data_IF_375558510748
#
_entry.id   IF_375558510748
#
_cell.length_a   1.000
_cell.length_b   1.000
_cell.length_c   1.000
_cell.angle_alpha   90.00
_cell.angle_beta   90.00
_cell.angle_gamma   90.00
#
_symmetry.space_group_name_H-M   'P 1'
#
loop_
_entity.id
_entity.type
_entity.pdbx_description
1 polymer ?
#
# COMPACT_ATOMS: atom_id res chain seq x y z
N UNK A 1 16.71 -33.64 14.83
CA UNK A 1 18.27 -32.77 14.93
C UNK A 1 17.77 -31.64 14.75
N UNK A 2 17.07 -30.82 15.66
CA UNK A 2 16.78 -29.30 15.36
C UNK A 2 17.57 -28.23 16.34
N UNK A 3 17.97 -28.80 17.67
CA UNK A 3 19.01 -28.30 18.45
C UNK A 3 20.45 -28.06 18.00
N UNK A 4 20.59 -29.02 17.30
CA UNK A 4 22.19 -28.72 16.76
C UNK A 4 21.99 -27.29 15.99
N UNK A 5 21.48 -26.69 15.16
CA UNK A 5 22.23 -25.47 14.67
C UNK A 5 22.48 -24.01 15.45
N UNK A 6 21.78 -23.38 16.26
CA UNK A 6 22.13 -22.67 17.14
C UNK A 6 23.21 -22.64 18.38
N UNK A 7 23.91 -24.15 18.73
CA UNK A 7 24.72 -25.13 19.80
C UNK A 7 26.01 -24.52 19.20
N UNK A 8 25.98 -25.22 17.32
CA UNK A 8 27.07 -25.01 16.92
C UNK A 8 27.71 -23.54 16.45
N UNK A 9 26.45 -22.59 16.39
CA UNK A 9 27.42 -20.99 16.13
C UNK A 9 27.04 -20.72 17.36
N UNK A 10 27.29 -21.04 18.59
CA UNK A 10 27.26 -20.06 19.29
C UNK A 10 28.95 -20.63 20.14
N UNK A 11 29.24 -22.23 19.74
CA UNK A 11 30.78 -22.73 19.66
C UNK A 11 31.52 -21.50 18.70
N UNK A 12 31.11 -21.40 17.29
CA UNK A 12 32.00 -20.79 16.64
C UNK A 12 32.12 -19.35 17.24
N UNK A 13 30.38 -18.41 17.34
CA UNK A 13 30.72 -16.75 17.62
C UNK A 13 31.47 -16.88 19.03
N UNK A 14 31.63 -17.48 19.78
CA UNK A 14 32.01 -17.43 21.15
C UNK A 14 30.79 -15.99 21.89
N UNK A 15 29.48 -15.67 21.41
CA UNK A 15 28.63 -14.91 21.91
C UNK A 15 27.65 -15.54 22.78
N UNK A 16 27.64 -15.48 24.03
CA UNK A 16 25.75 -15.99 24.58
C UNK A 16 24.58 -15.32 23.85
N UNK A 17 23.84 -16.10 23.38
CA UNK A 17 22.43 -15.23 22.76
C UNK A 17 21.32 -15.75 24.10
N UNK A 18 20.62 -14.55 24.15
CA UNK A 18 19.36 -14.63 25.56
C UNK A 18 18.66 -16.06 24.89
N UNK A 19 17.67 -16.23 25.51
CA UNK A 19 16.38 -17.39 25.31
C UNK A 19 15.65 -16.95 24.14
N UNK A 20 15.61 -15.12 24.30
CA UNK A 20 14.63 -14.66 23.33
C UNK A 20 15.11 -15.09 21.72
N UNK A 21 16.65 -14.61 21.93
CA UNK A 21 17.36 -14.85 20.32
C UNK A 21 17.77 -16.17 19.96
N UNK A 22 17.54 -17.34 21.04
CA UNK A 22 18.05 -18.32 20.67
C UNK A 22 16.89 -19.11 20.18
N UNK A 23 15.67 -18.45 21.01
CA UNK A 23 13.93 -19.28 20.12
C UNK A 23 13.94 -18.46 19.00
N UNK A 24 13.88 -17.25 18.52
CA UNK A 24 13.86 -16.90 17.21
C UNK A 24 14.40 -17.56 16.22
N UNK A 25 15.91 -17.70 16.62
CA UNK A 25 16.99 -18.27 15.25
C UNK A 25 16.28 -19.68 14.93
N UNK A 26 16.03 -20.89 16.31
CA UNK A 26 15.27 -22.18 16.54
C UNK A 26 14.21 -21.96 15.84
N UNK A 27 13.28 -21.30 16.33
CA UNK A 27 12.09 -21.32 15.08
C UNK A 27 12.08 -20.84 13.75
N UNK A 28 13.08 -19.59 13.06
CA UNK A 28 13.14 -19.61 11.72
C UNK A 28 14.21 -20.50 11.17
N UNK A 29 14.64 -20.77 11.57
CA UNK A 29 15.70 -22.20 10.89
C UNK A 29 14.57 -23.27 10.94
N UNK A 30 13.97 -23.86 12.07
CA UNK A 30 13.36 -24.79 11.90
C UNK A 30 12.18 -24.90 10.62
N UNK A 31 11.38 -23.81 10.77
CA UNK A 31 10.84 -23.69 9.57
C UNK A 31 10.98 -23.22 7.96
N UNK A 32 12.30 -22.72 8.12
CA UNK A 32 12.86 -22.67 6.37
C UNK A 32 13.29 -24.12 6.51
N UNK A 33 13.81 -24.58 7.26
CA UNK A 33 13.98 -26.51 6.90
C UNK A 33 12.96 -27.05 6.56
N UNK A 34 11.85 -27.01 7.01
CA UNK A 34 10.16 -27.54 6.91
C UNK A 34 10.00 -27.52 5.20
N UNK A 35 10.79 -26.47 4.41
CA UNK A 35 10.93 -26.18 3.00
C UNK A 35 12.09 -26.09 2.38
N UNK A 36 12.26 -26.71 1.57
CA UNK A 36 13.73 -27.24 0.30
C UNK A 36 13.87 -25.85 -0.08
N UNK A 37 12.82 -25.18 -0.75
CA UNK A 37 12.84 -24.20 -1.44
C UNK A 37 13.10 -22.58 -0.74
N UNK A 38 13.00 -22.57 0.79
CA UNK A 38 12.61 -21.53 1.83
C UNK A 38 14.45 -21.35 1.94
N UNK A 39 14.99 -22.54 2.14
CA UNK A 39 16.33 -22.48 2.73
C UNK A 39 17.22 -21.60 1.66
N UNK A 40 16.82 -22.55 0.35
CA UNK A 40 18.04 -21.74 -0.91
C UNK A 40 17.31 -20.02 -1.15
N UNK A 41 15.91 -20.00 -1.08
CA UNK A 41 15.52 -18.34 -1.35
C UNK A 41 16.16 -17.90 -0.11
N UNK A 42 16.42 -17.86 1.05
CA UNK A 42 16.81 -16.98 2.18
C UNK A 42 18.17 -17.09 1.83
N UNK A 43 19.03 -18.21 1.78
CA UNK A 43 20.56 -17.43 1.31
C UNK A 43 21.20 -17.19 0.07
N UNK A 44 20.09 -16.98 -0.97
CA UNK A 44 20.01 -16.35 -2.09
C UNK A 44 20.23 -14.99 -1.89
N UNK A 45 18.95 -14.50 -0.73
CA UNK A 45 18.73 -13.17 -0.94
C UNK A 45 19.06 -12.72 0.17
N UNK A 46 19.65 -13.47 0.94
CA UNK A 46 20.91 -12.34 2.11
C UNK A 46 22.03 -12.01 1.14
N UNK A 47 22.36 -12.69 0.40
CA UNK A 47 23.59 -12.68 -0.91
C UNK A 47 23.58 -11.98 -1.35
N UNK A 48 22.94 -11.56 -2.46
CA UNK A 48 21.97 -10.59 -2.81
C UNK A 48 22.10 -9.11 -2.06
N UNK A 49 21.63 -9.39 -1.09
CA UNK A 49 21.44 -7.92 -0.32
C UNK A 49 23.24 -7.61 0.09
N UNK A 50 24.01 -8.67 0.56
CA UNK A 50 25.30 -8.30 0.90
C UNK A 50 26.20 -8.09 -0.43
N UNK A 51 25.15 -8.10 -1.71
CA UNK A 51 26.36 -7.52 -2.95
C UNK A 51 25.60 -6.26 -3.45
N UNK A 52 24.40 -5.67 -2.56
CA UNK A 52 23.49 -4.50 -3.16
C UNK A 52 23.19 -3.71 -2.14
N UNK A 53 24.38 -2.50 -1.72
CA UNK A 53 24.47 -1.96 -0.51
C UNK A 53 23.66 -0.97 0.69
N UNK A 54 22.99 -0.64 -1.08
CA UNK A 54 21.51 0.34 -1.48
C UNK A 54 20.54 -0.09 -1.37
N UNK A 55 20.08 -1.03 -1.91
CA UNK A 55 18.82 -2.20 -1.33
C UNK A 55 19.12 -2.89 -0.16
N UNK A 56 19.90 -3.32 -0.13
CA UNK A 56 20.23 -3.67 1.87
C UNK A 56 20.10 -2.59 2.69
N UNK A 57 20.61 -1.33 2.62
CA UNK A 57 20.35 -0.08 3.78
C UNK A 57 19.22 -0.25 3.86
N UNK A 58 18.26 0.16 2.60
CA UNK A 58 17.04 0.43 2.65
C UNK A 58 15.94 -0.36 2.66
N UNK A 59 16.26 -2.22 2.63
CA UNK A 59 15.42 -3.19 3.39
C UNK A 59 15.81 -3.49 4.93
N UNK A 60 17.14 -2.86 5.40
CA UNK A 60 17.10 -3.11 7.13
C UNK A 60 15.93 -1.80 7.56
N UNK A 61 16.08 -0.79 7.37
CA UNK A 61 15.20 0.55 7.26
C UNK A 61 14.21 0.25 7.15
N UNK A 62 13.33 -0.97 6.52
CA UNK A 62 11.91 -0.99 6.31
C UNK A 62 11.65 -1.91 7.33
N UNK A 63 12.82 -3.06 7.48
CA UNK A 63 12.29 -4.53 8.06
C UNK A 63 12.52 -3.94 9.55
N UNK A 64 13.15 -2.65 9.94
CA UNK A 64 12.95 -1.89 11.24
C UNK A 64 11.48 -1.25 11.47
N UNK A 65 11.11 -0.83 10.24
CA UNK A 65 9.88 -0.07 10.47
C UNK A 65 8.66 -1.01 11.00
N UNK A 66 8.69 -1.99 9.85
CA UNK A 66 7.97 -2.79 10.11
C UNK A 66 7.28 -3.67 11.76
N UNK A 67 8.88 -4.09 11.92
CA UNK A 67 9.02 -4.76 13.25
C UNK A 67 8.21 -3.79 14.72
N UNK A 68 8.01 -2.40 14.28
CA UNK A 68 7.55 -1.86 15.13
C UNK A 68 6.07 -1.84 15.53
N UNK A 69 5.31 -2.63 14.07
CA UNK A 69 4.09 -3.53 14.20
C UNK A 69 3.23 -2.14 13.59
N UNK A 70 2.46 -0.74 14.09
CA UNK A 70 1.76 0.08 13.58
C UNK A 70 1.33 0.21 12.59
N UNK A 71 2.43 -0.06 11.68
CA UNK A 71 2.34 -0.03 10.02
C UNK A 71 2.38 -1.04 9.32
N UNK A 72 2.29 -2.15 10.25
CA UNK A 72 2.45 -3.80 9.47
C UNK A 72 1.50 -4.25 8.82
N UNK A 73 0.49 -4.33 9.42
CA UNK A 73 -1.18 -4.87 8.58
C UNK A 73 -1.51 -4.47 7.54
N UNK A 74 -0.85 -3.21 7.74
CA UNK A 74 -1.59 -2.34 6.28
C UNK A 74 -0.38 -2.09 5.25
N UNK A 75 1.12 -2.46 5.89
CA UNK A 75 1.85 -2.46 4.58
C UNK A 75 1.25 -3.90 3.50
N UNK A 76 1.50 -5.10 4.89
CA UNK A 76 1.11 -6.51 4.35
C UNK A 76 -0.49 -6.72 3.42
N UNK A 77 -1.43 -5.60 4.14
CA UNK A 77 -2.82 -6.04 3.11
C UNK A 77 -2.25 -5.39 1.71
N UNK A 78 -1.54 -3.78 1.64
CA UNK A 78 -0.82 -3.27 0.34
C UNK A 78 -0.36 -4.37 -0.31
N UNK A 79 1.14 -5.04 0.10
CA UNK A 79 1.41 -5.71 -0.17
C UNK A 79 0.83 -7.21 -1.31
N UNK A 80 0.00 -7.78 -0.29
CA UNK A 80 -1.23 -8.78 -0.55
C UNK A 80 -2.03 -8.48 -1.88
N UNK A 81 -2.31 -7.29 -2.58
CA UNK A 81 -3.29 -6.81 -2.80
C UNK A 81 -2.73 -6.57 -4.06
N UNK A 82 -1.07 -6.35 -4.14
CA UNK A 82 -0.05 -6.61 -5.18
C UNK A 82 0.16 -7.92 -5.68
N UNK A 83 -0.10 -8.59 -4.62
CA UNK A 83 0.03 -10.17 -5.62
C UNK A 83 -1.15 -11.11 -5.80
N UNK A 84 -1.92 -10.43 -5.45
CA UNK A 84 -3.52 -10.85 -6.47
C UNK A 84 -4.18 -10.22 -7.42
N UNK A 85 -3.84 -8.96 -7.37
CA UNK A 85 -3.51 -8.22 -8.67
C UNK A 85 -3.06 -7.56 -9.88
N UNK A 86 -3.21 -8.21 -11.27
CA UNK A 86 -1.95 -8.14 -11.78
C UNK A 86 -2.04 -6.75 -12.83
N UNK A 87 -3.35 -6.20 -12.46
CA UNK A 87 -3.26 -4.85 -13.08
C UNK A 87 -2.55 -3.85 -12.37
N UNK A 88 -2.71 -4.35 -10.72
CA UNK A 88 -2.33 -2.97 -9.79
C UNK A 88 -0.75 -3.07 -9.77
N UNK A 89 -0.80 -4.46 -9.82
CA UNK A 89 0.87 -4.94 -10.02
C UNK A 89 1.38 -4.20 -11.04
N UNK A 90 1.18 -4.36 -12.44
CA UNK A 90 1.68 -4.08 -13.55
C UNK A 90 1.89 -2.29 -13.36
N UNK A 91 0.79 -1.57 -12.69
CA UNK A 91 0.54 -0.28 -12.83
C UNK A 91 1.63 -0.08 -11.71
N UNK A 92 1.94 -0.37 -10.07
CA UNK A 92 2.34 0.05 -8.92
C UNK A 92 3.88 -0.54 -9.81
N UNK A 93 4.56 -1.13 -10.86
CA UNK A 93 5.79 -1.59 -10.95
C UNK A 93 6.49 -0.92 -12.18
N UNK A 94 5.32 -0.16 -13.58
CA UNK A 94 5.71 0.91 -14.51
C UNK A 94 5.59 2.11 -13.33
N UNK A 95 5.50 2.57 -12.86
CA UNK A 95 5.23 3.50 -11.37
C UNK A 95 6.83 3.55 -11.21
N UNK A 96 7.06 2.80 -10.23
CA UNK A 96 8.09 2.89 -9.36
C UNK A 96 9.43 2.70 -10.21
N UNK A 97 9.42 1.77 -11.57
CA UNK A 97 10.71 1.34 -12.48
C UNK A 97 10.70 2.95 -13.03
N UNK A 98 9.76 3.94 -13.25
CA UNK A 98 9.60 5.13 -13.94
C UNK A 98 10.71 5.98 -12.92
N UNK A 99 10.40 6.12 -11.74
CA UNK A 99 10.53 6.42 -10.99
C UNK A 99 12.13 7.03 -10.38
N UNK A 100 12.44 5.66 -10.68
CA UNK A 100 14.17 4.59 -10.31
C UNK A 100 14.64 5.26 -11.31
N UNK A 101 14.72 4.99 -12.70
CA UNK A 101 15.24 5.91 -13.74
C UNK A 101 15.03 7.40 -14.38
N UNK A 102 14.23 8.31 -13.91
CA UNK A 102 13.65 9.46 -14.77
C UNK A 102 14.00 10.43 -12.79
N UNK A 103 15.34 11.14 -13.05
CA UNK A 103 15.49 11.66 -11.68
C UNK A 103 14.93 13.15 -11.47
N UNK A 104 14.71 13.64 -12.75
CA UNK A 104 13.94 15.01 -12.20
C UNK A 104 12.37 14.26 -12.30
N UNK A 105 11.69 13.04 -12.74
CA UNK A 105 10.42 12.98 -12.45
C UNK A 105 10.28 12.91 -10.78
N UNK A 106 11.26 12.34 -10.50
CA UNK A 106 11.28 11.61 -8.76
C UNK A 106 11.59 12.69 -8.21
N UNK A 107 12.55 13.66 -8.36
CA UNK A 107 12.56 15.71 -7.89
C UNK A 107 10.92 15.77 -8.35
N UNK A 108 10.24 16.08 -8.98
CA UNK A 108 9.21 16.59 -8.91
C UNK A 108 8.15 15.73 -8.54
N UNK A 109 8.05 15.03 -8.04
CA UNK A 109 6.92 13.99 -7.18
C UNK A 109 7.11 13.81 -5.64
N UNK A 110 8.57 13.89 -5.37
CA UNK A 110 9.17 13.89 -3.70
C UNK A 110 8.99 15.80 -3.77
N UNK A 111 8.82 16.53 -4.16
CA UNK A 111 8.58 18.15 -4.23
C UNK A 111 6.71 18.36 -3.74
N UNK A 112 6.49 17.41 -4.51
CA UNK A 112 4.53 17.24 -4.18
C UNK A 112 4.32 16.54 -3.21
N UNK A 113 5.11 15.31 -2.71
CA UNK A 113 4.70 14.39 -1.15
C UNK A 113 5.45 15.32 -0.07
N UNK A 114 6.62 16.18 -0.32
CA UNK A 114 6.65 16.80 0.90
C UNK A 114 5.73 18.22 1.42
N UNK A 115 5.46 18.55 0.53
CA UNK A 115 4.13 19.55 0.47
C UNK A 115 3.33 19.28 1.21
N UNK A 116 2.46 18.20 0.35
CA UNK A 116 1.50 17.13 1.03
C UNK A 116 1.67 16.58 2.52
N UNK A 117 2.35 16.04 2.22
CA UNK A 117 3.06 15.43 3.84
C UNK A 117 3.28 16.39 5.23
N UNK A 118 3.08 17.72 5.07
CA UNK A 118 3.17 18.90 5.97
C UNK A 118 2.58 18.34 6.37
N UNK A 119 2.69 18.73 8.03
CA UNK A 119 1.77 18.42 9.70
C UNK A 119 0.41 18.67 9.65
N UNK A 120 -0.12 20.14 8.78
CA UNK A 120 -0.57 20.87 9.16
C UNK A 120 -2.06 20.39 8.40
N UNK A 121 -1.35 20.03 7.01
CA UNK A 121 -2.87 19.48 6.05
C UNK A 121 -3.66 18.20 6.24
N UNK A 122 -2.73 17.35 6.41
CA UNK A 122 -3.07 15.72 6.36
C UNK A 122 -3.58 15.25 7.81
N UNK A 123 -3.27 16.19 9.03
CA UNK A 123 -3.59 16.22 10.69
C UNK A 123 -5.11 16.11 10.24
N UNK A 124 -5.17 17.48 9.70
CA UNK A 124 -6.05 18.20 10.26
C UNK A 124 -7.77 17.57 9.07
N UNK A 125 -7.19 17.46 8.10
CA UNK A 125 -8.54 16.97 6.78
C UNK A 125 -8.32 15.70 6.39
N UNK A 126 -7.34 14.84 6.62
CA UNK A 126 -7.37 13.64 6.29
C UNK A 126 -6.25 13.59 4.41
N UNK A 127 -6.49 12.30 4.34
CA UNK A 127 -6.18 12.24 3.13
C UNK A 127 -6.76 12.14 1.60
N UNK A 128 -8.19 12.25 1.90
CA UNK A 128 -9.49 12.49 0.73
C UNK A 128 -9.28 12.92 -0.47
N UNK A 129 -9.25 14.31 0.14
CA UNK A 129 -8.66 15.64 -1.11
C UNK A 129 -7.53 15.69 -1.55
N UNK A 130 -6.79 14.66 -1.37
CA UNK A 130 -5.26 14.52 -1.86
C UNK A 130 -5.21 13.10 -3.06
N UNK A 131 -6.12 12.29 -2.33
CA UNK A 131 -6.19 11.61 -3.32
C UNK A 131 -7.35 11.87 -4.51
N UNK A 132 -7.79 12.43 -4.23
CA UNK A 132 -8.80 13.07 -5.18
C UNK A 132 -8.23 14.10 -6.54
N UNK A 133 -7.36 14.75 -5.58
CA UNK A 133 -6.17 15.55 -6.67
C UNK A 133 -5.74 14.94 -7.44
N UNK A 134 -4.88 13.85 -6.68
CA UNK A 134 -3.69 12.59 -7.74
C UNK A 134 -4.60 12.22 -8.30
N UNK A 135 -5.90 11.80 -8.60
CA UNK A 135 -6.75 10.68 -9.40
C UNK A 135 -7.27 11.57 -10.85
N UNK A 136 -7.10 13.11 -10.28
CA UNK A 136 -7.54 14.20 -11.71
C UNK A 136 -6.50 15.41 -11.97
N UNK A 137 -5.68 14.95 -12.21
CA UNK A 137 -4.81 15.73 -12.10
C UNK A 137 -4.72 17.00 -12.91
N UNK A 138 -6.04 16.53 -14.14
CA UNK A 138 -6.41 18.12 -14.90
C UNK A 138 -7.30 19.26 -13.92
N UNK A 139 -8.37 18.52 -13.27
CA UNK A 139 -9.30 19.50 -12.44
C UNK A 139 -8.10 19.80 -11.00
N UNK A 140 -7.23 18.83 -10.86
CA UNK A 140 -6.22 19.33 -9.64
C UNK A 140 -5.39 20.67 -9.70
N UNK A 141 -5.13 20.80 -11.01
CA UNK A 141 -4.50 22.23 -11.28
C UNK A 141 -5.50 23.34 -11.12
N UNK A 142 -6.70 23.18 -12.04
CA UNK A 142 -7.59 24.50 -11.21
C UNK A 142 -8.17 24.62 -10.16
N UNK A 143 -8.51 23.56 -9.43
CA UNK A 143 -8.47 23.75 -7.98
C UNK A 143 -7.16 24.39 -7.28
N UNK A 144 -6.71 24.10 -7.31
CA UNK A 144 -4.51 24.72 -6.77
C UNK A 144 -5.06 26.43 -7.23
N UNK A 145 -5.13 26.63 -8.37
CA UNK A 145 -5.06 27.84 -8.84
C UNK A 145 -5.63 28.46 -8.35
N UNK A 146 -7.18 28.23 -8.35
CA UNK A 146 -8.16 29.02 -7.71
C UNK A 146 -9.65 28.03 -7.05
N UNK A 147 -9.66 27.27 -5.35
CA UNK A 147 -10.43 26.83 -5.04
C UNK A 147 -12.19 26.83 -4.94
N UNK A 148 -12.21 28.52 -5.16
CA UNK A 148 -13.50 28.94 -5.56
C UNK A 148 -14.31 28.45 -6.88
N UNK A 149 -13.18 28.36 -7.72
CA UNK A 149 -13.83 28.21 -9.41
C UNK A 149 -14.54 27.13 -9.89
N UNK A 150 -13.97 26.26 -9.03
CA UNK A 150 -14.83 24.31 -9.13
C UNK A 150 -16.12 24.09 -9.16
N UNK A 151 -17.06 24.21 -9.80
CA UNK A 151 -18.23 23.67 -9.73
C UNK A 151 -18.85 23.20 -10.87
N UNK A 152 -19.53 21.95 -10.25
CA UNK A 152 -19.69 21.77 -8.71
C UNK A 152 -18.27 21.11 -8.10
N UNK A 153 -18.11 21.67 -6.77
CA UNK A 153 -17.00 21.32 -5.81
C UNK A 153 -17.04 20.05 -5.51
N UNK A 154 -16.29 18.67 -5.54
CA UNK A 154 -16.29 17.39 -5.43
C UNK A 154 -15.97 17.64 -3.52
N UNK A 155 -17.18 16.60 -3.03
CA UNK A 155 -16.89 16.88 -1.72
C UNK A 155 -15.45 16.89 -0.65
N UNK A 156 -14.29 15.15 -1.35
CA UNK A 156 -13.21 15.16 -0.85
C UNK A 156 -12.74 16.47 -0.39
N UNK A 157 -12.97 17.37 -1.71
CA UNK A 157 -12.40 18.85 -1.11
C UNK A 157 -12.68 20.04 -0.96
N UNK A 158 -13.81 19.73 -0.03
CA UNK A 158 -14.86 20.86 0.82
C UNK A 158 -14.14 21.51 1.72
N UNK A 159 -12.82 20.10 2.60
CA UNK A 159 -11.76 20.31 3.88
C UNK A 159 -10.57 21.39 3.15
N UNK A 160 -10.12 20.79 2.14
CA UNK A 160 -9.02 21.01 1.80
C UNK A 160 -9.42 23.20 0.85
N UNK A 161 -10.08 23.21 0.81
CA UNK A 161 -10.86 24.51 0.21
C UNK A 161 -10.93 25.48 1.36
N UNK A 162 -11.69 24.49 2.32
CA UNK A 162 -11.27 26.12 3.58
C UNK A 162 -10.61 26.23 4.02
N UNK A 163 -9.74 25.10 4.02
CA UNK A 163 -8.16 25.32 4.63
C UNK A 163 -7.33 26.49 3.93
N UNK A 164 -6.98 26.30 2.54
CA UNK A 164 -6.76 26.94 1.97
C UNK A 164 -7.40 28.57 1.52
N UNK A 165 -8.22 28.59 2.31
CA UNK A 165 -8.46 29.92 2.00
C UNK A 165 -7.89 30.97 3.07
N UNK A 166 -7.79 29.89 4.39
CA UNK A 166 -6.97 30.49 5.55
C UNK A 166 -5.58 30.06 5.33
N UNK A 167 -4.98 28.81 4.39
CA UNK A 167 -3.52 29.30 4.00
C UNK A 167 -3.26 29.62 2.55
N UNK A 168 -2.97 30.49 2.25
CA UNK A 168 -2.89 30.52 0.72
C UNK A 168 -1.52 30.81 0.51
N UNK A 169 -0.53 30.53 1.11
CA UNK A 169 1.07 30.48 0.72
C UNK A 169 0.96 28.88 0.67
N UNK A 170 0.70 28.10 1.18
CA UNK A 170 0.25 26.96 1.58
C UNK A 170 0.20 26.17 0.38
N UNK A 171 -1.21 26.58 -0.32
CA UNK A 171 -1.95 26.56 -1.41
C UNK A 171 -1.38 26.42 -2.48
N UNK A 172 -0.35 27.84 -2.62
CA UNK A 172 0.40 28.46 -3.32
C UNK A 172 1.76 27.37 -3.51
N UNK A 173 2.27 26.47 -2.86
CA UNK A 173 3.35 25.63 -2.45
C UNK A 173 2.47 24.41 -3.57
N UNK A 174 1.62 23.92 -2.53
CA UNK A 174 1.32 23.08 -3.21
C UNK A 174 0.86 23.18 -5.02
N UNK A 175 -0.14 23.98 -5.25
CA UNK A 175 0.20 24.35 -6.71
C UNK A 175 2.00 24.55 -7.23
N UNK A 176 2.31 24.98 -6.88
CA UNK A 176 3.89 25.02 -7.23
C UNK A 176 4.40 23.61 -7.56
N UNK A 177 4.23 22.35 -6.65
CA UNK A 177 4.82 21.47 -6.61
C UNK A 177 4.02 20.54 -7.54
N UNK A 178 3.01 20.60 -7.76
CA UNK A 178 1.80 20.09 -8.78
C UNK A 178 2.25 20.07 -10.30
N UNK A 179 2.12 21.76 -10.36
CA UNK A 179 2.42 22.15 -12.17
C UNK A 179 3.85 21.85 -11.97
N UNK A 180 4.65 21.47 -11.27
CA UNK A 180 6.32 21.22 -11.42
C UNK A 180 5.76 19.65 -12.36
N UNK A 181 5.50 18.65 -11.47
CA UNK A 181 4.95 17.26 -11.58
C UNK A 181 4.01 17.21 -12.52
N UNK A 182 3.07 17.83 -13.16
CA UNK A 182 2.29 17.73 -14.20
C UNK A 182 2.83 18.29 -15.23
N UNK A 183 3.94 19.15 -15.52
CA UNK A 183 4.90 19.67 -16.47
C UNK A 183 5.84 18.33 -16.98
N UNK A 184 5.82 17.20 -16.09
CA UNK A 184 6.86 16.36 -16.60
C UNK A 184 5.79 15.12 -17.33
N UNK A 185 6.21 15.16 -18.38
CA UNK A 185 5.69 14.36 -19.59
C UNK A 185 5.69 12.73 -19.17
N UNK A 186 6.46 12.20 -18.54
CA UNK A 186 6.98 11.05 -17.69
C UNK A 186 5.78 10.66 -16.75
N UNK A 187 5.16 12.02 -15.94
CA UNK A 187 4.45 11.73 -14.54
C UNK A 187 2.59 11.23 -15.27
N UNK A 188 2.54 11.63 -16.96
CA UNK A 188 1.27 11.88 -17.71
C UNK A 188 0.79 9.65 -17.87
N UNK A 189 2.29 9.49 -18.10
CA UNK A 189 2.77 7.91 -18.80
C UNK A 189 2.19 7.05 -17.15
N UNK A 190 2.77 7.71 -16.23
CA UNK A 190 3.18 6.37 -15.02
C UNK A 190 2.79 6.67 -13.87
N UNK A 191 3.07 8.25 -13.59
CA UNK A 191 2.77 8.87 -12.08
C UNK A 191 0.82 8.65 -11.61
N UNK A 192 0.34 9.48 -12.65
CA UNK A 192 -0.86 9.61 -12.70
C UNK A 192 -2.08 8.71 -13.15
N UNK A 193 -1.19 7.70 -13.87
CA UNK A 193 -2.03 6.28 -14.17
C UNK A 193 -2.36 5.51 -13.04
N UNK A 194 -1.28 5.84 -12.53
CA UNK A 194 -0.84 4.58 -10.88
C UNK A 194 -1.38 5.66 -9.97
N UNK A 195 -1.58 6.78 -9.75
CA UNK A 195 -2.77 7.43 -8.53
C UNK A 195 -3.90 7.22 -8.98
N UNK A 196 -4.83 7.35 -9.95
CA UNK A 196 -6.24 7.44 -10.70
C UNK A 196 -6.36 5.65 -10.58
N UNK A 197 -5.72 4.68 -10.91
CA UNK A 197 -6.08 3.37 -10.54
C UNK A 197 -6.06 2.39 -8.83
N UNK A 198 -4.77 3.34 -8.14
CA UNK A 198 -4.66 3.00 -7.03
C UNK A 198 -5.45 2.54 -6.14
N UNK A 199 -5.51 1.12 -5.17
CA UNK A 199 -6.40 0.41 -5.03
C UNK A 199 -6.61 0.92 -3.41
N UNK A 200 -7.72 0.68 -3.17
CA UNK A 200 -7.73 1.12 -1.37
C UNK A 200 -7.03 1.05 -0.35
N UNK A 201 -6.65 -0.70 -0.38
CA UNK A 201 -5.09 -0.93 0.11
C UNK A 201 -4.14 0.02 0.27
N UNK A 202 -3.69 0.63 -0.96
CA UNK A 202 -3.08 1.81 -0.73
C UNK A 202 -2.85 2.57 -0.27
N UNK A 203 -4.35 2.97 -0.46
CA UNK A 203 -4.76 4.26 0.27
C UNK A 203 -4.52 4.40 1.68
N UNK A 204 -5.18 3.64 1.91
CA UNK A 204 -5.44 3.06 3.35
C UNK A 204 -3.95 3.04 4.07
N UNK A 205 -2.63 2.40 3.77
CA UNK A 205 -1.65 2.18 3.58
C UNK A 205 -0.88 3.71 3.69
N UNK A 206 -1.07 4.67 2.48
CA UNK A 206 -0.49 5.88 2.43
C UNK A 206 -0.87 6.75 3.69
N UNK A 207 -2.67 6.37 3.88
CA UNK A 207 -2.81 7.49 5.00
C UNK A 207 -2.70 7.20 5.94
N UNK A 208 -1.89 5.91 6.69
CA UNK A 208 -0.85 5.55 7.54
C UNK A 208 0.09 6.41 7.67
N UNK A 209 0.98 6.02 6.37
CA UNK A 209 2.32 6.90 6.55
C UNK A 209 2.43 8.43 6.35
N UNK A 210 0.82 8.66 6.34
CA UNK A 210 0.83 10.38 5.85
C UNK A 210 0.76 10.91 7.31
N UNK A 211 0.79 10.16 8.11
CA UNK A 211 0.84 10.73 9.43
C UNK A 211 2.43 10.70 10.53
N UNK A 212 2.93 9.79 9.49
CA UNK A 212 4.15 9.73 10.12
C UNK A 212 5.24 9.89 9.00
N UNK A 213 5.57 11.25 8.73
CA UNK A 213 6.45 11.44 7.39
C UNK A 213 7.72 11.03 6.67
N UNK A 214 8.55 10.79 8.36
CA UNK A 214 9.58 9.72 8.21
C UNK A 214 9.36 8.19 8.35
N UNK A 215 8.23 7.75 8.18
CA UNK A 215 7.63 6.13 7.74
C UNK A 215 7.38 6.23 6.49
N UNK A 216 6.93 7.32 5.86
CA UNK A 216 6.58 7.07 4.19
C UNK A 216 8.12 7.73 3.51
N UNK A 217 9.26 8.31 3.98
CA UNK A 217 10.29 8.04 3.00
C UNK A 217 11.36 7.09 3.31
N UNK A 218 10.81 6.53 4.41
CA UNK A 218 11.64 5.00 4.76
C UNK A 218 11.06 3.96 3.27
N UNK A 219 9.92 3.88 3.58
CA UNK A 219 8.90 2.99 2.89
C UNK A 219 9.41 3.49 1.07
N UNK A 220 8.94 5.12 0.75
CA UNK A 220 9.16 5.37 -0.52
C UNK A 220 10.78 4.97 -1.33
N UNK A 221 12.13 5.30 -0.26
CA UNK A 221 13.18 4.62 -0.59
C UNK A 221 13.21 3.26 -0.82
N UNK A 222 12.68 2.53 -0.01
CA UNK A 222 12.49 0.58 -0.03
C UNK A 222 11.77 1.04 -1.21
N UNK A 223 10.92 0.97 -1.48
CA UNK A 223 10.64 0.52 -2.93
C UNK A 223 10.86 1.24 -4.18
N UNK A 224 12.00 2.08 -4.46
CA UNK A 224 12.83 2.90 -5.33
C UNK A 224 13.91 2.08 -5.26
N UNK A 225 14.52 1.55 -4.37
CA UNK A 225 16.09 0.75 -4.01
C UNK A 225 15.33 -0.69 -5.10
N UNK A 226 14.42 -1.18 -4.98
CA UNK A 226 14.27 -2.59 -5.21
C UNK A 226 13.58 -2.12 -6.73
N UNK A 227 12.96 -1.18 -7.27
CA UNK A 227 12.54 -0.57 -8.71
C UNK A 227 14.15 -0.91 -9.19
N UNK A 228 14.80 -0.40 -8.90
CA UNK A 228 16.11 -0.39 -9.65
C UNK A 228 16.64 -2.00 -10.29
N UNK A 229 15.62 -2.51 -9.50
CA UNK A 229 16.32 -4.28 -10.04
C UNK A 229 15.25 -5.12 -10.36
N UNK A 230 14.16 -4.67 -11.21
CA UNK A 230 12.79 -5.50 -11.12
C UNK A 230 12.74 -7.18 -11.19
N UNK A 231 13.83 -7.85 -11.35
CA UNK A 231 13.61 -8.96 -11.66
C UNK A 231 14.18 -9.44 -10.41
N UNK A 232 14.94 -9.13 -9.74
CA UNK A 232 15.37 -9.20 -8.00
C UNK A 232 13.93 -8.34 -7.07
N UNK A 233 13.68 -7.81 -7.57
CA UNK A 233 12.11 -7.20 -6.57
C UNK A 233 10.87 -8.22 -7.04
N UNK A 234 10.48 -8.47 -7.92
CA UNK A 234 9.29 -9.79 -8.09
C UNK A 234 9.80 -11.05 -7.56
N UNK A 235 11.18 -11.36 -7.22
CA UNK A 235 11.78 -12.60 -6.73
C UNK A 235 11.70 -12.07 -5.09
N UNK A 236 11.89 -11.20 -4.67
CA UNK A 236 11.81 -10.52 -3.07
C UNK A 236 9.99 -10.21 -2.91
N UNK A 237 9.43 -10.09 -3.62
CA UNK A 237 8.20 -9.65 -3.54
C UNK A 237 7.51 -11.37 -3.25
N UNK A 238 8.17 -12.06 -3.97
CA UNK A 238 7.49 -13.50 -3.92
C UNK A 238 7.81 -14.13 -2.15
N UNK A 239 9.27 -14.00 -1.93
CA UNK A 239 9.41 -14.42 -1.17
C UNK A 239 9.34 -13.87 -0.02
N UNK A 240 9.27 -12.61 0.27
CA UNK A 240 7.92 -11.76 1.06
C UNK A 240 6.69 -12.20 1.09
N UNK A 241 6.28 -12.97 0.22
CA UNK A 241 5.19 -13.24 0.22
C UNK A 241 4.51 -14.56 1.27
N UNK A 242 5.72 -15.74 0.18
CA UNK A 242 6.08 -17.18 0.98
C UNK A 242 6.22 -16.95 2.97
N UNK A 243 7.54 -15.84 3.13
CA UNK A 243 7.35 -15.59 4.44
C UNK A 243 6.35 -15.36 5.22
N UNK A 244 5.69 -14.44 4.86
CA UNK A 244 4.30 -13.72 5.18
C UNK A 244 3.21 -14.87 5.54
N UNK A 245 3.07 -15.55 4.63
CA UNK A 245 2.20 -16.35 5.03
C UNK A 245 2.22 -18.01 6.01
N UNK A 246 3.23 -18.15 5.86
CA UNK A 246 3.92 -18.57 7.06
C UNK A 246 3.57 -17.77 8.56
N UNK A 247 2.80 -18.96 8.98
CA UNK A 247 2.79 -18.63 10.42
C UNK A 247 3.57 -18.54 11.52
N UNK A 248 4.81 -19.49 11.15
CA UNK A 248 6.00 -19.46 12.16
C UNK A 248 7.09 -18.26 11.53
N UNK A 249 7.52 -18.28 10.00
CA UNK A 249 8.55 -17.33 9.46
C UNK A 249 7.52 -15.96 10.09
N UNK A 250 6.50 -15.16 9.12
CA UNK A 250 6.27 -14.32 9.17
C UNK A 250 6.35 -12.96 10.23
N UNK A 251 6.18 -12.39 11.44
CA UNK A 251 7.03 -11.69 11.86
C UNK A 251 7.96 -11.50 12.40
N UNK A 252 8.45 -13.42 12.50
CA UNK A 252 9.76 -13.62 12.98
C UNK A 252 11.07 -13.43 11.90
N UNK A 253 10.69 -13.50 10.61
CA UNK A 253 11.87 -13.26 9.66
C UNK A 253 12.39 -12.04 9.26
N UNK A 254 11.65 -10.79 9.88
CA UNK A 254 11.91 -9.60 9.88
C UNK A 254 13.22 -9.32 10.73
N UNK A 255 12.47 -9.73 12.17
CA UNK A 255 13.03 -9.76 13.23
C UNK A 255 14.91 -10.16 13.07
N UNK A 256 14.57 -11.73 12.47
CA UNK A 256 16.31 -12.52 12.19
C UNK A 256 16.71 -12.17 11.72
N UNK A 257 16.06 -11.40 10.26
CA UNK A 257 17.15 -10.36 9.24
C UNK A 257 17.91 -9.51 10.03
N UNK A 258 17.07 -8.68 10.56
CA UNK A 258 17.70 -7.18 11.96
C UNK A 258 18.61 -8.34 12.84
N UNK A 259 18.41 -9.42 13.30
CA UNK A 259 19.29 -10.11 14.37
C UNK A 259 20.89 -10.06 13.81
N UNK A 260 21.08 -10.77 12.61
CA UNK A 260 21.99 -11.34 11.77
C UNK A 260 22.75 -9.93 11.15
N UNK A 261 22.36 -8.63 10.84
CA UNK A 261 22.74 -7.50 10.32
C UNK A 261 23.43 -6.83 11.53
N UNK A 262 22.98 -6.94 12.80
CA UNK A 262 23.37 -6.59 14.08
C UNK A 262 24.08 -7.65 14.45
N UNK A 263 24.82 -8.75 14.49
CA UNK A 263 25.75 -9.12 14.72
C UNK A 263 26.20 -10.20 13.63
N UNK A 264 27.00 -9.51 12.42
CA UNK A 264 27.78 -9.81 11.72
C UNK A 264 29.02 -11.18 12.05
N UNK A 265 29.11 -11.39 12.80
CA UNK A 265 29.87 -12.43 13.44
C UNK A 265 29.17 -13.56 13.32
N UNK A 266 27.95 -13.35 13.49
CA UNK A 266 26.80 -14.88 14.07
C UNK A 266 26.39 -14.83 12.40
N UNK A 267 26.27 -14.12 11.33
CA UNK A 267 25.88 -14.32 9.94
C UNK A 267 26.90 -15.11 9.25
N UNK A 268 28.23 -14.46 9.85
CA UNK A 268 29.51 -15.18 8.98
C UNK A 268 29.86 -16.52 9.43
N UNK A 269 29.15 -16.84 10.58
CA UNK A 269 29.54 -18.65 11.07
C UNK A 269 28.15 -19.04 11.14
N UNK A 270 27.08 -18.70 10.17
CA UNK A 270 25.71 -19.20 9.75
C UNK A 270 26.19 -19.28 8.36
N UNK A 271 26.81 -18.59 7.46
CA UNK A 271 26.96 -19.08 6.50
C UNK A 271 27.90 -20.14 6.25
N UNK A 272 29.20 -20.09 6.92
CA UNK A 272 29.83 -20.94 6.95
C UNK A 272 29.53 -22.29 6.90
N UNK A 273 28.39 -22.75 8.45
CA UNK A 273 27.75 -23.90 8.25
C UNK A 273 26.73 -24.37 7.19
N UNK A 274 26.06 -22.81 7.03
CA UNK A 274 25.11 -23.32 5.84
C UNK A 274 26.17 -24.30 4.45
N UNK A 275 26.68 -23.36 3.98
CA UNK A 275 27.72 -24.27 2.62
C UNK A 275 28.45 -25.43 3.28
N UNK A 276 28.37 -25.70 4.36
CA UNK A 276 28.97 -27.05 4.72
C UNK A 276 27.62 -28.18 4.27
N UNK A 277 26.35 -27.47 4.91
CA UNK A 277 25.39 -28.39 4.58
C UNK A 277 24.75 -28.82 3.54
N UNK A 278 24.64 -27.49 2.90
CA UNK A 278 24.04 -27.41 1.61
C UNK A 278 24.52 -26.94 0.05
N UNK A 279 26.42 -26.49 -0.08
CA UNK A 279 26.88 -26.46 -1.20
C UNK A 279 27.29 -24.77 -1.19
N UNK A 280 27.37 -24.36 -2.81
CA UNK A 280 27.46 -23.05 -2.92
C UNK A 280 26.35 -22.30 -2.63
N UNK A 281 26.55 -21.05 -2.54
CA UNK A 281 25.03 -20.09 -2.24
C UNK A 281 24.66 -20.33 -3.95
N UNK A 282 23.30 -20.38 -4.00
CA UNK A 282 22.62 -20.01 -5.17
C UNK A 282 22.69 -18.81 -6.68
N UNK A 283 22.45 -18.59 -7.30
CA UNK A 283 22.30 -17.63 -8.13
C UNK A 283 20.76 -17.05 -7.51
N UNK A 284 20.77 -16.04 -6.95
CA UNK A 284 19.41 -14.62 -7.21
C UNK A 284 19.68 -13.72 -7.54
N UNK A 285 18.72 -13.21 -8.17
CA UNK A 285 17.90 -13.88 -8.42
C UNK A 285 17.32 -14.86 -9.57
N UNK A 286 17.01 -16.30 -9.29
CA UNK A 286 17.16 -17.02 -10.10
C UNK A 286 16.38 -16.83 -11.54
N UNK A 287 17.26 -17.29 -12.64
CA UNK A 287 16.77 -17.15 -14.36
C UNK A 287 15.29 -17.11 -14.68
N UNK A 288 14.47 -18.27 -13.45
CA UNK A 288 13.00 -18.00 -14.16
C UNK A 288 12.26 -17.37 -13.78
N UNK A 289 11.12 -16.87 -13.87
CA UNK A 289 9.66 -15.81 -13.20
C UNK A 289 9.90 -16.52 -11.84
N UNK A 290 9.64 -15.73 -10.74
CA UNK A 290 8.74 -16.47 -9.39
C UNK A 290 7.57 -16.91 -9.89
N UNK A 291 7.46 -18.25 -9.35
CA UNK A 291 5.91 -18.85 -9.44
C UNK A 291 4.97 -17.64 -8.94
N UNK A 292 3.54 -18.43 -9.21
CA UNK A 292 2.41 -17.97 -8.66
C UNK A 292 2.06 -18.33 -6.95
N UNK A 293 1.94 -17.49 -5.92
CA UNK A 293 1.60 -17.25 -4.93
C UNK A 293 -0.05 -18.15 -4.77
N UNK A 294 -0.41 -19.06 -4.18
CA UNK A 294 -1.74 -19.96 -4.17
C UNK A 294 -2.23 -18.75 -3.18
N UNK A 295 -3.37 -18.33 -3.84
CA UNK A 295 -3.92 -17.45 -2.50
C UNK A 295 -4.69 -17.80 -1.23
N UNK A 296 -3.98 -16.46 -0.78
CA UNK A 296 -3.91 -16.72 0.85
C UNK A 296 -5.74 -17.51 1.02
N UNK A 297 -5.52 -18.48 1.99
CA UNK A 297 -6.76 -18.96 3.08
C UNK A 297 -7.62 -17.51 3.35
N UNK A 298 -8.64 -17.40 2.60
CA UNK A 298 -9.48 -16.07 3.03
C UNK A 298 -9.76 -16.91 4.58
N UNK A 299 -9.10 -15.64 5.42
CA UNK A 299 -9.53 -16.02 7.09
C UNK A 299 -10.70 -16.34 7.00
N UNK A 300 -11.36 -17.12 8.17
CA UNK A 300 -12.99 -17.32 7.93
C UNK A 300 -13.21 -16.25 8.32
N UNK A 301 -14.64 -15.59 7.96
CA UNK A 301 -15.05 -14.26 8.91
C UNK A 301 -15.11 -14.78 10.11
N UNK A 302 -14.97 -14.14 11.23
CA UNK A 302 -14.49 -14.38 12.67
C UNK A 302 -15.87 -14.56 12.84
N UNK A 303 -16.61 -16.00 13.10
CA UNK A 303 -17.19 -16.65 13.56
C UNK A 303 -17.79 -15.92 15.37
N UNK A 304 -17.67 -14.54 15.24
CA UNK A 304 -18.71 -14.12 16.16
C UNK A 304 -19.75 -14.84 16.84
N UNK A 305 -19.17 -15.58 17.97
CA UNK A 305 -20.37 -16.30 18.55
C UNK A 305 -22.01 -15.23 18.83
N UNK A 306 -22.88 -15.65 17.63
CA UNK A 306 -24.06 -15.01 18.28
C UNK A 306 -24.04 -15.09 19.56
N UNK A 307 -24.02 -14.07 20.28
CA UNK A 307 -24.52 -13.44 21.76
C UNK A 307 -26.12 -13.92 21.56
N UNK A 308 -26.23 -14.75 21.75
CA UNK A 308 -28.08 -14.88 21.61
C UNK A 308 -28.45 -13.93 22.94
N UNK A 309 -28.75 -12.79 22.80
CA UNK A 309 -29.34 -11.96 23.62
C UNK A 309 -30.48 -12.50 24.34
N UNK A 310 -29.98 -13.50 25.14
CA UNK A 310 -30.66 -13.45 26.74
C UNK A 310 -31.01 -11.84 27.34
N UNK A 311 -31.76 -11.07 26.35
CA UNK A 311 -32.35 -10.02 26.76
C UNK A 311 -33.77 -10.06 26.99
N UNK A 312 -34.28 -10.13 28.00
CA UNK A 312 -35.39 -10.39 28.66
C UNK A 312 -35.37 -9.11 28.63
N UNK A 313 -36.00 -8.25 28.28
CA UNK A 313 -36.63 -6.67 28.52
C UNK A 313 -37.12 -6.38 30.10
N UNK A 314 -36.66 -6.28 30.63
CA UNK A 314 -37.26 -5.44 32.09
C UNK A 314 -38.90 -5.29 31.75
N UNK A 315 -39.83 -5.84 32.33
CA UNK A 315 -41.34 -4.99 32.61
C UNK A 315 -41.56 -4.08 32.89
N UNK A 316 -41.69 -2.69 31.75
CA UNK A 316 -41.74 -1.84 32.44
C UNK A 316 -43.19 -1.85 33.00
N UNK A 317 -43.82 -1.02 34.18
CA UNK A 317 -45.27 -1.15 34.67
C UNK A 317 -45.68 0.32 33.65
N UNK A 318 -46.75 -0.25 33.40
CA UNK A 318 -48.05 -0.05 32.69
C UNK A 318 -48.44 2.17 33.01
N UNK A 319 -47.64 2.80 32.14
CA UNK A 319 -48.13 4.36 32.82
C UNK A 319 -49.59 4.29 32.18
N UNK A 320 -51.10 4.76 33.00
CA UNK A 320 -52.16 5.35 32.67
C UNK A 320 -51.84 6.01 31.27
N UNK A 321 -53.26 5.83 30.37
CA UNK A 321 -53.64 5.73 28.82
C UNK A 321 -53.67 7.22 28.99
N UNK A 322 -53.07 8.44 28.11
CA UNK A 322 -53.20 9.63 27.46
C UNK A 322 -54.04 9.30 26.15
N UNK A 323 -54.84 10.01 25.86
CA UNK A 323 -55.90 9.42 24.86
C UNK A 323 -55.31 10.90 24.00
N UNK A 324 -54.86 10.49 22.89
CA UNK A 324 -54.81 11.40 21.92
C UNK A 324 -55.68 11.78 20.92
N UNK A 325 -56.21 13.20 20.49
CA UNK A 325 -57.17 13.08 19.59
C UNK A 325 -56.47 13.09 18.24
N UNK A 326 -57.39 12.52 17.15
CA UNK A 326 -57.69 12.16 16.21
C UNK A 326 -56.75 13.18 15.45
N UNK A 327 -56.20 12.75 14.29
CA UNK A 327 -54.77 13.43 13.42
C UNK A 327 -56.06 13.74 12.13
N UNK A 328 -56.03 14.68 11.37
CA UNK A 328 -56.68 15.04 10.19
C UNK A 328 -55.85 14.13 8.91
N UNK A 329 -56.72 13.76 8.20
CA UNK A 329 -56.33 12.93 6.79
C UNK A 329 -55.74 13.64 5.81
N UNK A 330 -54.62 12.70 5.34
CA UNK A 330 -53.80 13.30 4.16
C UNK A 330 -54.46 13.70 3.18
N UNK A 331 -54.49 15.05 2.22
CA UNK A 331 -54.63 15.36 0.92
C UNK A 331 -54.63 14.00 -0.13
N UNK A 332 -55.40 13.90 -0.92
CA UNK A 332 -55.34 13.07 -2.19
C UNK A 332 -54.90 13.52 -3.13
N UNK A 333 -53.36 12.11 -3.73
CA UNK A 333 -52.33 12.28 -4.71
C UNK A 333 -53.57 13.18 -5.73
N UNK A 334 -53.04 13.87 -6.65
CA UNK A 334 -53.39 14.11 -8.14
C UNK A 334 -53.19 13.22 -9.08
N UNK A 335 -54.25 12.83 -9.80
CA UNK A 335 -54.16 11.48 -10.64
C UNK A 335 -53.54 11.81 -12.17
N UNK A 336 -52.44 11.45 -12.07
CA UNK A 336 -52.06 11.57 -13.77
C UNK A 336 -52.60 11.32 -14.37
N UNK A 337 -53.25 11.76 -15.52
CA UNK A 337 -53.52 11.79 -16.82
C UNK A 337 -53.12 10.85 -17.69
N UNK A 338 -53.20 9.48 -18.51
CA UNK A 338 -52.81 9.13 -19.23
C UNK A 338 -52.74 9.76 -20.46
N UNK A 339 -51.33 9.19 -21.40
CA UNK A 339 -50.64 9.98 -22.60
C UNK A 339 -52.00 10.16 -24.10
N UNK A 340 -51.35 11.47 -24.45
CA UNK A 340 -51.46 11.35 -26.24
C UNK A 340 -50.22 11.31 -26.70
N UNK A 341 -50.13 10.04 -27.95
CA UNK A 341 -49.19 9.70 -28.67
C UNK A 341 -48.60 10.97 -29.67
N UNK A 342 -47.26 10.87 -29.86
CA UNK A 342 -46.28 11.64 -30.44
C UNK A 342 -46.72 11.92 -32.05
N UNK A 343 -46.21 13.20 -31.86
CA UNK A 343 -45.80 13.33 -33.25
C UNK A 343 -44.45 13.87 -33.76
N UNK A 344 -44.16 13.14 -34.16
CA UNK A 344 -42.08 13.49 -34.55
C UNK A 344 -42.92 12.88 -36.02
N UNK A 345 -42.73 14.57 -36.96
CA UNK A 345 -42.28 14.61 -38.19
C UNK A 345 -40.98 14.47 -38.51
N UNK A 346 -40.39 13.15 -39.49
CA UNK A 346 -39.79 13.63 -40.23
C UNK A 346 -39.22 14.28 -40.84
N UNK A 347 -38.07 14.97 -40.98
CA UNK A 347 -37.48 16.10 -41.49
C UNK A 347 -36.22 16.05 -42.00
N UNK A 348 -35.67 15.51 -43.10
CA UNK A 348 -34.26 15.87 -43.62
C UNK A 348 -33.10 15.47 -42.28
N UNK A 349 -32.54 14.52 -42.88
CA UNK A 349 -30.81 14.51 -43.08
C UNK A 349 -30.25 15.03 -44.06
N UNK A 350 -29.70 16.65 -43.96
CA UNK A 350 -28.38 16.78 -44.72
C UNK A 350 -27.11 16.51 -44.37
N UNK A 351 -26.72 15.66 -45.47
CA UNK A 351 -25.28 15.54 -45.08
C UNK A 351 -24.63 16.05 -45.92
N UNK A 352 -23.25 16.18 -44.95
CA UNK A 352 -22.18 17.38 -45.43
C UNK A 352 -21.39 16.91 -46.30
N UNK A 353 -21.05 17.52 -47.66
CA UNK A 353 -20.58 17.52 -48.69
C UNK A 353 -18.79 17.55 -48.33
N UNK A 354 -18.35 16.22 -49.02
CA UNK A 354 -16.97 15.44 -48.92
C UNK A 354 -15.85 17.09 -49.61
N UNK A 355 -15.31 17.67 -49.06
CA UNK A 355 -13.98 18.66 -49.57
C UNK A 355 -12.81 17.46 -50.13
N UNK A 356 -13.14 18.05 -51.80
CA UNK A 356 -11.89 17.71 -52.52
C UNK A 356 -10.52 18.38 -52.52
N UNK A 357 -9.59 17.30 -52.60
CA UNK A 357 -8.53 18.67 -52.57
C UNK A 357 -8.07 19.13 -53.65
N UNK A 358 -7.42 19.90 -53.93
CA UNK A 358 -6.33 20.56 -54.74
C UNK A 358 -4.71 20.45 -54.34
#
# INVERSE_FOLDING_TARGET
>A
MMGAWAGCLLILCGQALSPAEKSLIDAVWTALQTHENYVRQHRGYLAFLDSHADIASAEEAWNALVCQGALRGAADTFEESLLTNETARRAWDHYTETLARDDALRVAEDSWYRVVLGPEAIGAHGCAGVFWLQANAGDAIRFLENPARLVPLPGPLNPLQTWFAAHPRTRDEWRNAFQKLYACAAAHHSVFPWWKMCPPEYQQFFARLARHPADFWTWRRHALAWAAEPRARDWARYWRGCVRRDSTLSDRYAAYVLFLRERPAWQSAADRVWEKDFGPVPAWPPSSEPPGLEPAASAAPPVFPRKESDFIPPRRPGKPGITMPDMPEKPEKPKLKESAAPRFKRGEVETPRQAVPQ
#
